data_IF_316869682586
#
_entry.id   IF_316869682586
#
_cell.length_a   1.000
_cell.length_b   1.000
_cell.length_c   1.000
_cell.angle_alpha   90.00
_cell.angle_beta   90.00
_cell.angle_gamma   90.00
#
_symmetry.space_group_name_H-M   'P 1'
#
loop_
_entity.id
_entity.type
_entity.pdbx_description
1 polymer ?
#
# COMPACT_ATOMS: atom_id res chain seq x y z
N UNK A 1 -3.20 -22.38 -29.36
CA UNK A 1 -3.07 -20.64 -29.35
C UNK A 1 -3.38 -20.04 -28.31
N UNK A 2 -2.28 -19.36 -27.47
CA UNK A 2 -2.86 -19.03 -26.30
C UNK A 2 -3.95 -18.05 -25.92
N UNK A 3 -4.88 -18.37 -25.94
CA UNK A 3 -5.17 -16.74 -25.69
C UNK A 3 -5.26 -16.06 -24.71
N UNK A 4 -5.61 -14.86 -24.75
CA UNK A 4 -4.88 -13.32 -23.78
C UNK A 4 -4.03 -14.22 -22.21
N UNK A 5 -2.84 -15.20 -22.81
CA UNK A 5 -1.93 -15.40 -21.65
C UNK A 5 -1.61 -13.88 -21.13
N UNK A 6 -2.33 -13.59 -20.23
CA UNK A 6 -1.63 -12.02 -19.32
C UNK A 6 -0.47 -12.39 -19.30
N UNK A 7 0.18 -11.40 -19.75
CA UNK A 7 1.64 -11.54 -19.98
C UNK A 7 2.02 -11.22 -17.84
N UNK A 8 2.81 -12.36 -17.80
CA UNK A 8 2.73 -12.68 -16.23
C UNK A 8 4.01 -11.73 -16.22
N UNK A 9 3.67 -11.31 -14.93
CA UNK A 9 5.48 -10.15 -14.54
C UNK A 9 6.52 -11.27 -14.45
N UNK A 10 6.41 -12.76 -14.19
CA UNK A 10 7.34 -13.02 -13.63
C UNK A 10 8.07 -13.91 -14.65
N UNK A 11 7.10 -13.67 -15.89
CA UNK A 11 7.47 -14.05 -17.42
C UNK A 11 8.55 -12.80 -18.33
N UNK A 12 8.15 -11.76 -17.58
CA UNK A 12 9.12 -11.14 -17.95
C UNK A 12 10.03 -10.15 -17.20
N UNK A 13 10.27 -11.30 -16.02
CA UNK A 13 11.70 -10.75 -15.29
C UNK A 13 11.23 -9.71 -14.32
N UNK A 14 9.87 -9.36 -13.82
CA UNK A 14 9.63 -8.03 -12.95
C UNK A 14 9.02 -8.44 -11.89
N UNK A 15 10.02 -8.31 -10.96
CA UNK A 15 8.91 -8.36 -9.70
C UNK A 15 7.95 -7.08 -8.65
N UNK A 16 7.57 -7.37 -8.48
CA UNK A 16 6.61 -5.99 -7.94
C UNK A 16 7.64 -5.18 -6.48
N UNK A 17 7.89 -4.35 -6.90
CA UNK A 17 8.90 -3.27 -6.11
C UNK A 17 8.11 -3.21 -4.60
N UNK A 18 8.57 -3.41 -3.34
CA UNK A 18 8.15 -2.95 -2.11
C UNK A 18 9.58 -3.17 -1.12
N UNK A 19 9.26 -2.33 -0.05
CA UNK A 19 9.80 -2.84 1.00
C UNK A 19 9.90 -2.79 2.45
N UNK A 20 9.97 -3.78 2.92
CA UNK A 20 8.79 -4.45 3.83
C UNK A 20 9.74 -4.35 5.16
N UNK A 21 10.84 -3.62 5.66
CA UNK A 21 11.30 -2.94 6.25
C UNK A 21 10.91 -1.61 6.99
N UNK A 22 10.64 -0.49 5.26
CA UNK A 22 9.85 0.34 5.64
C UNK A 22 8.56 0.08 5.71
N UNK A 23 7.62 -0.21 5.67
CA UNK A 23 6.51 -0.40 5.69
C UNK A 23 6.45 -1.09 7.09
N UNK A 24 7.13 -1.75 7.48
CA UNK A 24 7.40 -2.25 9.32
C UNK A 24 7.45 -0.95 10.34
N UNK A 25 8.90 -0.13 9.65
CA UNK A 25 8.92 0.82 10.69
C UNK A 25 8.47 2.03 10.40
N UNK A 26 7.41 2.70 9.37
CA UNK A 26 6.75 3.68 9.98
C UNK A 26 5.20 2.75 10.56
N UNK A 27 4.57 1.83 10.19
CA UNK A 27 3.95 1.31 11.06
C UNK A 27 3.79 1.20 12.54
N UNK A 28 5.02 0.64 13.20
CA UNK A 28 5.54 0.27 14.07
C UNK A 28 6.07 2.04 15.05
N UNK A 29 6.46 3.13 14.21
CA UNK A 29 6.23 4.31 14.86
C UNK A 29 5.29 4.68 14.67
N UNK A 30 4.13 4.79 13.62
CA UNK A 30 2.74 4.69 14.40
C UNK A 30 1.71 4.66 15.35
N UNK A 31 2.33 2.79 15.76
CA UNK A 31 1.72 2.64 16.98
C UNK A 31 2.87 3.26 17.82
N UNK A 32 3.67 3.80 18.21
CA UNK A 32 4.29 3.98 19.56
C UNK A 32 4.05 5.47 19.55
N UNK A 33 4.11 6.82 18.56
CA UNK A 33 4.21 7.58 18.41
C UNK A 33 2.57 8.52 17.81
N UNK A 34 1.61 9.49 18.32
CA UNK A 34 0.29 9.67 17.68
C UNK A 34 0.85 10.71 16.84
N UNK A 35 1.71 11.60 16.78
CA UNK A 35 2.08 12.45 15.80
C UNK A 35 1.74 11.72 14.30
N UNK A 36 3.04 10.80 14.55
CA UNK A 36 3.05 9.87 13.01
C UNK A 36 2.22 8.84 12.71
N UNK A 37 0.75 8.64 13.63
CA UNK A 37 -0.58 7.95 13.13
C UNK A 37 -0.56 8.65 12.79
N UNK A 38 -0.78 10.42 13.15
CA UNK A 38 -1.78 11.06 12.58
C UNK A 38 -1.50 11.43 10.87
N UNK A 39 -0.29 11.51 10.98
CA UNK A 39 0.58 11.81 9.65
C UNK A 39 -0.03 10.64 8.67
N UNK A 40 0.74 9.27 9.31
CA UNK A 40 -0.36 8.14 8.02
C UNK A 40 -1.37 8.17 7.88
N UNK A 41 -2.17 8.84 8.86
CA UNK A 41 -3.76 8.39 8.69
C UNK A 41 -4.28 10.06 7.52
N UNK A 42 -3.83 10.91 7.31
CA UNK A 42 -3.66 12.07 6.64
C UNK A 42 -2.65 11.94 5.08
N UNK A 43 -1.89 11.36 5.12
CA UNK A 43 -0.80 11.10 4.04
C UNK A 43 -1.01 9.77 3.20
N UNK A 44 -1.07 8.75 4.04
CA UNK A 44 -1.22 7.24 3.26
C UNK A 44 -2.37 6.65 3.00
N UNK A 45 -2.56 6.04 1.95
CA UNK A 45 -3.78 5.43 1.71
C UNK A 45 -3.50 3.21 1.73
N UNK A 46 -4.04 2.74 2.16
CA UNK A 46 -3.86 1.64 2.62
C UNK A 46 -3.24 0.55 1.34
N UNK A 47 -4.01 1.26 0.40
CA UNK A 47 -3.11 0.09 -1.30
C UNK A 47 -1.69 -0.09 -0.90
N UNK A 48 -0.77 1.62 -0.11
CA UNK A 48 0.12 2.31 -0.65
C UNK A 48 1.13 0.83 0.31
N UNK A 49 0.51 -0.01 0.92
CA UNK A 49 1.45 -0.91 1.92
C UNK A 49 1.19 -2.28 0.68
N UNK A 50 2.15 -2.82 0.00
CA UNK A 50 2.60 -3.70 -0.29
C UNK A 50 2.06 -5.22 0.28
N UNK A 51 2.47 -5.11 1.58
CA UNK A 51 2.20 -7.03 2.15
C UNK A 51 1.06 -6.98 2.72
N UNK A 52 0.18 -7.52 2.85
CA UNK A 52 -1.49 -8.22 2.83
C UNK A 52 -1.36 -7.55 4.71
N UNK A 53 -0.20 -8.06 5.50
CA UNK A 53 -0.44 -7.94 6.55
C UNK A 53 -0.42 -6.64 7.49
N UNK A 54 0.24 -5.96 6.35
CA UNK A 54 0.87 -4.75 6.74
C UNK A 54 -0.56 -3.21 6.30
N UNK A 55 -0.73 -4.19 4.89
CA UNK A 55 -2.05 -3.45 4.72
C UNK A 55 -2.85 -3.58 6.01
N UNK A 56 -3.76 -4.59 6.38
CA UNK A 56 -4.92 -5.29 7.17
C UNK A 56 -4.49 -4.00 8.93
N UNK A 57 -3.05 -4.32 8.74
CA UNK A 57 -2.62 -2.89 10.65
C UNK A 57 -2.98 -2.21 10.28
N UNK A 58 -2.77 -1.59 8.73
CA UNK A 58 -3.04 0.11 8.62
C UNK A 58 -4.37 0.16 8.58
N UNK A 59 -5.33 -0.74 7.63
CA UNK A 59 -6.75 -0.25 7.79
C UNK A 59 -7.38 -0.59 9.05
N UNK A 60 -7.04 -1.53 9.94
CA UNK A 60 -7.51 -1.45 11.10
C UNK A 60 -7.25 -0.14 11.91
N UNK A 61 -5.95 0.46 12.17
CA UNK A 61 -5.01 1.38 12.75
C UNK A 61 -6.07 2.64 11.88
N UNK A 62 -6.38 2.68 10.90
CA UNK A 62 -7.67 4.13 10.27
C UNK A 62 -8.89 3.67 11.00
N UNK A 63 -9.19 2.44 11.19
CA UNK A 63 -10.38 2.19 11.55
C UNK A 63 -10.89 2.90 12.86
N UNK A 64 -9.86 2.30 13.82
CA UNK A 64 -9.65 2.72 15.36
C UNK A 64 -9.72 4.21 15.33
N UNK A 65 -8.75 4.44 14.70
CA UNK A 65 -8.52 6.74 14.16
C UNK A 65 -9.95 7.39 14.21
N UNK A 66 -10.87 6.44 12.88
CA UNK A 66 -11.90 7.17 12.84
C UNK A 66 -12.84 7.48 13.93
N UNK A 67 -12.92 6.31 14.62
CA UNK A 67 -14.09 6.02 14.97
C UNK A 67 -13.78 6.67 17.03
N UNK A 68 -12.43 7.33 16.71
CA UNK A 68 -12.22 8.11 18.03
C UNK A 68 -11.41 6.90 18.86
N UNK A 69 -11.52 5.52 18.46
CA UNK A 69 -10.53 4.75 19.74
C UNK A 69 -9.39 4.83 20.14
N UNK A 70 -8.92 4.56 20.97
CA UNK A 70 -7.36 4.52 20.72
C UNK A 70 -6.36 3.61 20.34
N UNK A 71 -5.63 3.71 19.37
CA UNK A 71 -4.38 3.30 18.99
C UNK A 71 -3.45 2.30 19.38
N UNK A 72 -3.83 1.79 20.22
CA UNK A 72 -2.62 1.35 20.80
C UNK A 72 -2.17 -0.79 20.80
N UNK A 73 -1.35 -1.53 21.30
CA UNK A 73 -0.86 -3.18 20.73
C UNK A 73 -2.30 -3.67 21.51
N UNK A 74 -2.82 -3.48 22.71
CA UNK A 74 -4.26 -4.29 23.05
C UNK A 74 -5.32 -3.96 21.98
N UNK A 75 -5.81 -2.53 21.38
CA UNK A 75 -7.11 -2.76 20.30
C UNK A 75 -6.66 -2.76 19.00
N UNK A 76 -5.69 -3.13 18.92
CA UNK A 76 -5.37 -3.16 17.32
C UNK A 76 -5.08 -4.62 17.36
N UNK A 77 -4.72 -5.63 17.82
CA UNK A 77 -4.25 -7.35 18.36
C UNK A 77 -5.78 -7.84 18.84
N UNK A 78 -6.98 -7.00 19.17
CA UNK A 78 -8.58 -7.13 19.57
C UNK A 78 -9.33 -7.19 18.16
N UNK A 79 -9.00 -5.95 17.50
CA UNK A 79 -9.44 -5.84 16.16
C UNK A 79 -9.06 -6.43 14.86
N UNK A 80 -7.72 -6.65 14.73
CA UNK A 80 -7.01 -7.63 14.00
C UNK A 80 -7.41 -9.16 14.25
N UNK A 81 -7.77 -9.37 14.85
CA UNK A 81 -8.26 -10.91 15.91
C UNK A 81 -9.61 -11.26 15.01
N UNK A 82 -9.85 -10.36 14.48
CA UNK A 82 -11.52 -10.95 13.65
C UNK A 82 -11.66 -10.41 12.56
N UNK A 83 -10.46 -10.26 11.59
CA UNK A 83 -10.33 -9.86 10.50
C UNK A 83 -10.09 -10.70 9.54
N UNK A 84 -9.73 -11.76 9.66
CA UNK A 84 -9.43 -12.83 8.78
C UNK A 84 -8.00 -12.76 8.63
N UNK A 85 -7.04 -12.04 8.49
CA UNK A 85 -5.98 -11.74 7.97
C UNK A 85 -4.67 -12.65 8.36
N UNK A 86 -4.79 -12.43 9.67
CA UNK A 86 -4.05 -13.34 10.44
C UNK A 86 -5.39 -14.55 11.18
N UNK A 87 -4.45 -15.63 11.21
CA UNK A 87 -5.00 -16.76 11.61
C UNK A 87 -5.61 -16.98 13.06
N UNK A 88 -5.26 -15.99 13.95
CA UNK A 88 -5.69 -15.33 15.07
C UNK A 88 -5.47 -14.23 15.92
N UNK A 89 -5.97 -14.00 17.49
CA UNK A 89 -5.24 -13.25 17.68
C UNK A 89 -4.22 -13.38 18.36
N UNK A 90 -3.93 -14.39 18.74
CA UNK A 90 -1.97 -14.93 18.94
C UNK A 90 -1.50 -14.40 17.55
N UNK A 91 -1.40 -14.91 16.51
CA UNK A 91 -0.81 -14.77 15.06
C UNK A 91 -0.55 -12.88 15.40
N UNK A 92 -2.06 -12.22 15.10
CA UNK A 92 -1.92 -10.62 15.19
C UNK A 92 -1.18 -9.88 16.37
N UNK A 93 -1.09 -10.81 17.48
CA UNK A 93 -0.33 -10.70 18.71
C UNK A 93 1.06 -10.43 18.74
N UNK A 94 1.39 -11.42 17.98
CA UNK A 94 3.11 -11.97 17.28
C UNK A 94 3.81 -10.95 16.64
N UNK A 95 2.77 -10.31 15.76
CA UNK A 95 2.94 -9.77 14.60
C UNK A 95 3.14 -7.73 14.72
N UNK A 96 2.11 -7.62 15.68
CA UNK A 96 2.03 -6.52 15.77
C UNK A 96 3.25 -6.29 17.12
N UNK A 97 3.26 -6.97 17.99
CA UNK A 97 4.66 -6.95 18.64
C UNK A 97 5.74 -6.78 17.45
N UNK A 98 6.23 -7.39 16.46
CA UNK A 98 7.52 -7.14 16.55
C UNK A 98 7.56 -5.83 15.57
N UNK A 99 5.98 -5.31 15.24
CA UNK A 99 6.30 -4.29 14.58
C UNK A 99 6.48 -2.60 15.73
N UNK A 100 6.05 -3.30 16.91
CA UNK A 100 6.54 -2.20 18.21
C UNK A 100 7.59 -2.46 18.72
N UNK A 101 8.48 -3.75 18.08
CA UNK A 101 10.17 -3.82 18.59
C UNK A 101 10.80 -3.33 17.10
N UNK A 102 10.16 -3.12 16.36
CA UNK A 102 11.00 -2.35 14.60
C UNK A 102 10.87 -1.14 14.82
N UNK A 103 10.90 -0.17 15.88
CA UNK A 103 10.51 1.20 15.87
C UNK A 103 12.25 2.02 15.24
N UNK A 104 12.19 2.42 14.32
CA UNK A 104 13.51 3.46 13.88
C UNK A 104 13.54 4.61 14.79
N UNK A 105 14.37 5.47 14.67
CA UNK A 105 14.09 6.40 15.20
C UNK A 105 13.32 7.65 14.67
N UNK A 106 12.26 8.02 15.46
CA UNK A 106 11.08 8.81 14.91
C UNK A 106 11.42 10.09 14.17
N UNK A 107 12.59 10.67 13.90
CA UNK A 107 13.40 11.37 13.02
C UNK A 107 13.57 10.83 11.39
N UNK A 108 13.51 9.28 11.44
CA UNK A 108 13.87 9.00 10.14
C UNK A 108 12.36 8.43 9.72
N UNK A 109 11.01 8.74 10.18
CA UNK A 109 9.82 8.16 9.46
C UNK A 109 9.68 9.11 8.24
N UNK A 110 10.09 10.38 7.73
CA UNK A 110 9.86 10.63 6.31
C UNK A 110 10.56 10.04 5.81
N UNK A 111 11.97 9.33 5.84
CA UNK A 111 12.79 8.60 4.73
C UNK A 111 12.11 7.63 4.81
N UNK A 112 11.52 6.85 5.48
CA UNK A 112 10.81 5.37 5.31
C UNK A 112 9.15 5.52 4.86
N UNK A 113 8.75 6.88 5.01
CA UNK A 113 7.68 7.52 4.43
C UNK A 113 8.11 7.35 2.88
N UNK A 114 8.73 8.19 2.51
CA UNK A 114 9.10 8.25 0.82
C UNK A 114 9.60 7.27 0.30
N UNK A 115 10.58 6.08 1.09
CA UNK A 115 10.68 4.64 0.54
C UNK A 115 9.12 4.06 0.36
N UNK A 116 8.34 3.89 0.99
CA UNK A 116 6.89 3.23 0.92
C UNK A 116 6.13 3.99 0.28
N UNK A 117 7.06 4.95 -0.50
CA UNK A 117 5.50 5.78 -1.61
C UNK A 117 6.32 5.63 -2.93
N UNK A 118 7.33 5.86 -2.94
CA UNK A 118 7.74 5.58 -4.11
C UNK A 118 8.20 4.08 -5.05
N UNK A 119 7.75 3.19 -3.67
CA UNK A 119 7.94 1.87 -4.24
C UNK A 119 5.83 1.77 -4.44
N UNK A 120 5.31 2.16 -4.08
CA UNK A 120 4.09 1.87 -4.59
C UNK A 120 3.73 2.93 -5.79
N UNK A 121 4.03 4.01 -6.17
CA UNK A 121 3.93 4.72 -7.51
C UNK A 121 4.88 3.71 -8.55
N UNK A 122 6.29 2.52 -8.03
CA UNK A 122 6.82 1.83 -9.13
C UNK A 122 6.00 0.48 -9.47
N UNK A 123 5.24 0.25 -8.20
CA UNK A 123 4.29 -0.46 -8.75
C UNK A 123 2.81 -0.58 -9.45
N UNK A 124 2.52 0.91 -9.43
CA UNK A 124 0.98 1.38 -10.37
C UNK A 124 1.63 1.73 -11.59
N UNK A 125 3.04 2.32 -11.70
CA UNK A 125 3.97 2.44 -12.60
C UNK A 125 4.15 0.72 -13.55
N UNK A 126 4.28 0.04 -13.00
CA UNK A 126 4.17 -2.08 -13.77
C UNK A 126 2.75 -1.76 -14.36
N UNK A 127 2.00 -1.70 -13.03
CA UNK A 127 0.50 -2.20 -13.65
C UNK A 127 0.07 -1.32 -14.62
N UNK A 128 0.58 0.00 -14.86
CA UNK A 128 -0.04 1.14 -16.22
C UNK A 128 0.32 0.74 -16.95
N UNK A 129 1.94 -0.06 -16.97
CA UNK A 129 2.40 -0.74 -18.26
C UNK A 129 1.42 -1.67 -18.87
N UNK A 130 1.39 -2.35 -17.94
CA UNK A 130 0.64 -3.93 -18.13
C UNK A 130 -0.76 -3.20 -18.72
N UNK A 131 -1.20 -2.63 -18.25
CA UNK A 131 -3.01 -2.09 -18.94
C UNK A 131 -2.73 -1.69 -20.18
N UNK A 132 -1.71 -1.01 -20.39
CA UNK A 132 -1.26 -0.09 -21.73
C UNK A 132 -0.97 -1.30 -23.06
N UNK A 133 -0.16 -2.59 -22.30
CA UNK A 133 0.50 -3.68 -22.82
C UNK A 133 -1.20 -4.39 -23.94
N UNK A 134 -1.90 -4.47 -23.07
CA UNK A 134 -3.38 -5.35 -22.82
C UNK A 134 -4.04 -4.38 -23.98
N UNK A 135 -4.25 -3.14 -23.97
CA UNK A 135 -4.55 -2.62 -24.81
C UNK A 135 -4.84 -2.12 -26.17
N UNK A 136 -3.29 -2.35 -26.12
CA UNK A 136 -2.74 -2.64 -27.46
C UNK A 136 -3.09 -3.77 -28.77
N UNK A 137 -3.96 -4.64 -27.75
CA UNK A 137 -4.72 -5.80 -28.27
C UNK A 137 -5.99 -5.77 -28.43
N UNK A 138 -6.12 -4.54 -28.01
CA UNK A 138 -8.23 -4.41 -28.57
C UNK A 138 -8.53 -4.07 -29.54
N UNK A 139 -7.95 -3.36 -30.45
CA UNK A 139 -8.16 -3.36 -31.92
C UNK A 139 -8.91 -1.79 -31.86
N UNK A 140 -8.14 -0.95 -30.76
CA UNK A 140 -8.83 0.35 -30.92
C UNK A 140 -7.78 1.03 -31.49
N UNK A 141 -8.11 2.31 -32.15
CA UNK A 141 -7.14 3.35 -33.04
C UNK A 141 -5.87 3.96 -31.69
N UNK A 142 -4.93 4.20 -32.52
CA UNK A 142 -3.48 4.68 -31.69
C UNK A 142 -3.59 5.91 -31.25
N UNK A 143 -4.53 6.70 -31.69
CA UNK A 143 -5.02 7.94 -30.62
C UNK A 143 -5.53 7.73 -29.03
N UNK A 144 -6.97 6.55 -29.48
CA UNK A 144 -7.12 6.57 -28.30
C UNK A 144 -6.47 5.66 -27.43
N UNK A 145 -5.38 4.72 -28.14
CA UNK A 145 -4.34 4.18 -27.00
C UNK A 145 -3.70 4.68 -26.38
N UNK A 146 -3.28 6.37 -26.70
CA UNK A 146 -2.14 7.01 -26.51
C UNK A 146 -2.52 7.91 -25.23
N UNK A 147 -3.98 8.06 -25.68
CA UNK A 147 -4.72 8.96 -24.71
C UNK A 147 -4.82 8.24 -23.01
N UNK A 148 -5.11 7.01 -23.78
CA UNK A 148 -5.56 6.35 -22.44
C UNK A 148 -4.10 6.06 -21.58
N UNK A 149 -2.92 5.96 -22.60
CA UNK A 149 -1.60 5.41 -22.17
C UNK A 149 -1.44 6.43 -21.10
N UNK A 150 -1.37 7.79 -21.93
CA UNK A 150 -0.90 9.55 -21.24
C UNK A 150 -1.91 9.67 -19.45
N UNK A 151 -3.52 9.25 -19.74
CA UNK A 151 -4.14 9.53 -18.79
C UNK A 151 -3.25 8.95 -17.55
N UNK A 152 -3.28 7.23 -17.83
CA UNK A 152 -2.92 6.61 -16.39
C UNK A 152 -1.20 7.18 -16.25
N UNK A 153 -0.84 7.33 -16.55
CA UNK A 153 0.75 8.22 -16.43
C UNK A 153 0.65 9.12 -15.89
N UNK A 154 -0.31 10.35 -15.95
CA UNK A 154 -1.10 11.86 -15.43
C UNK A 154 -1.58 11.25 -14.11
N UNK A 155 -2.28 10.40 -13.92
CA UNK A 155 -3.16 10.36 -12.31
C UNK A 155 -1.79 9.26 -11.80
N UNK A 156 -0.89 8.41 -12.34
CA UNK A 156 0.11 8.25 -10.82
C UNK A 156 1.05 9.53 -10.87
N UNK A 157 1.42 10.55 -11.43
CA UNK A 157 2.42 11.56 -11.44
C UNK A 157 1.35 12.45 -10.14
N UNK A 158 0.22 12.49 -10.48
CA UNK A 158 -0.83 13.41 -10.02
C UNK A 158 -0.52 13.18 -8.36
N UNK A 159 -0.85 11.61 -8.46
CA UNK A 159 -0.78 11.36 -6.73
C UNK A 159 -2.65 10.93 -6.67
N UNK A 160 -3.29 10.91 -8.27
CA UNK A 160 -4.55 10.44 -7.85
C UNK A 160 -4.57 8.57 -7.95
N UNK A 161 -5.38 8.47 -7.14
CA UNK A 161 -6.01 7.20 -6.85
C UNK A 161 -7.07 6.85 -7.26
N UNK A 162 -7.79 5.34 -7.31
CA UNK A 162 -9.23 5.44 -8.39
C UNK A 162 -10.26 6.01 -7.77
N UNK A 163 -9.93 6.01 -6.10
CA UNK A 163 -11.09 6.65 -5.52
C UNK A 163 -11.17 8.13 -5.58
N UNK A 164 -11.05 8.55 -6.15
CA UNK A 164 -11.51 10.13 -6.27
C UNK A 164 -10.17 11.08 -5.85
N UNK A 165 -10.73 12.42 -6.24
CA UNK A 165 -10.04 14.21 -5.95
C UNK A 165 -9.81 13.88 -4.72
N UNK A 166 -8.96 14.20 -4.40
CA UNK A 166 -8.88 15.49 -3.12
C UNK A 166 -8.90 16.48 -3.59
N UNK A 167 -9.52 17.23 -2.86
CA UNK A 167 -9.56 18.69 -2.89
C UNK A 167 -8.66 18.99 -1.79
#
# INVERSE_FOLDING_TARGET
>A
MPRNEELSLSSLGIQMPYNMQAEQSVLGAALMDETVLNRLITDMEPEMFYSDQNRAVYETMRSLYTESEAVDLITLVNALGNNGTFAGADDAKVYVTHLAETVPAISNVDSYLKIVREKYQARRLIEAARSILSETSSGEDADMLLESAEQKIYDIRSGRDKSGVKT
#
